data_IF_645707530730
#
_entry.id   IF_645707530730
#
_cell.length_a   1.000
_cell.length_b   1.000
_cell.length_c   1.000
_cell.angle_alpha   90.00
_cell.angle_beta   90.00
_cell.angle_gamma   90.00
#
_symmetry.space_group_name_H-M   'P 1'
#
loop_
_entity.id
_entity.type
_entity.pdbx_description
1 polymer ?
#
# COMPACT_ATOMS: atom_id res chain seq x y z
N UNK A 1 23.58 17.30 -3.20
CA UNK A 1 22.64 17.39 -4.47
C UNK A 1 21.46 18.23 -3.57
N UNK A 2 21.21 19.71 -4.16
CA UNK A 2 19.94 20.36 -3.69
C UNK A 2 18.68 19.71 -4.05
N UNK A 3 17.88 19.78 -2.86
CA UNK A 3 16.63 19.09 -3.11
C UNK A 3 15.12 20.07 -2.77
N UNK A 4 14.66 20.45 -3.73
CA UNK A 4 13.26 20.90 -3.36
C UNK A 4 12.49 20.50 -3.25
N UNK A 5 11.54 20.88 -2.32
CA UNK A 5 9.90 20.02 -1.93
C UNK A 5 9.22 20.70 -1.92
N UNK A 6 7.98 20.25 -2.39
CA UNK A 6 6.58 20.59 -2.63
C UNK A 6 5.59 20.08 -1.99
N UNK A 7 4.79 20.29 -1.13
CA UNK A 7 3.56 19.37 -0.53
C UNK A 7 2.78 19.70 -1.68
N UNK A 8 2.26 18.31 -1.69
CA UNK A 8 0.83 17.90 -2.25
C UNK A 8 -0.89 18.36 -1.54
N UNK A 9 -1.27 19.58 -1.97
CA UNK A 9 -1.98 20.38 -0.91
C UNK A 9 -3.89 20.10 -1.74
N UNK A 10 -3.71 18.71 -2.43
CA UNK A 10 -5.25 18.09 -2.91
C UNK A 10 -5.48 17.44 -1.69
N UNK A 11 -4.60 17.29 -0.53
CA UNK A 11 -5.14 16.17 0.52
C UNK A 11 -4.46 14.72 0.13
N UNK A 12 -4.56 13.65 1.18
CA UNK A 12 -4.18 12.01 1.09
C UNK A 12 -4.17 11.79 -0.83
N UNK A 13 -3.09 11.07 -1.21
CA UNK A 13 -3.31 10.56 -2.25
C UNK A 13 -4.07 9.16 -2.55
N UNK A 14 -4.38 8.84 -0.81
CA UNK A 14 -5.03 7.52 -0.91
C UNK A 14 -5.51 7.49 0.23
N UNK A 15 -6.95 6.95 0.39
CA UNK A 15 -7.65 7.06 1.45
C UNK A 15 -8.26 5.69 1.43
N UNK A 16 -9.61 5.90 3.42
CA UNK A 16 -9.77 4.47 3.76
C UNK A 16 -11.15 3.96 2.51
N UNK A 17 -11.63 5.36 1.97
CA UNK A 17 -12.79 5.12 1.50
C UNK A 17 -13.25 4.63 0.33
N UNK A 18 -11.84 4.14 -0.46
CA UNK A 18 -11.59 3.50 -1.79
C UNK A 18 -12.56 2.11 -1.66
N UNK A 19 -12.25 1.73 -0.84
CA UNK A 19 -12.40 0.43 -0.71
C UNK A 19 -12.41 -0.27 1.02
N UNK A 20 -13.16 -1.00 1.40
CA UNK A 20 -13.03 -1.50 2.88
C UNK A 20 -12.07 -2.32 2.99
N UNK A 21 -11.60 -3.23 2.09
CA UNK A 21 -10.43 -3.73 2.40
C UNK A 21 -9.02 -2.93 2.80
N UNK A 22 -9.37 -1.80 2.86
CA UNK A 22 -7.77 -0.98 3.41
C UNK A 22 -7.79 -0.57 4.94
N UNK A 23 -8.77 -1.04 5.61
CA UNK A 23 -9.34 -0.47 7.41
C UNK A 23 -9.24 1.04 7.14
N UNK A 24 -9.08 1.26 8.55
CA UNK A 24 -9.25 2.64 8.87
C UNK A 24 -8.26 3.70 9.16
N UNK A 25 -7.03 2.98 9.61
CA UNK A 25 -5.52 3.56 9.24
C UNK A 25 -4.47 3.24 8.59
N UNK A 26 -4.53 3.72 7.00
CA UNK A 26 -3.51 3.52 6.47
C UNK A 26 -2.45 4.26 7.07
N UNK A 27 -1.03 3.02 7.00
CA UNK A 27 0.13 3.87 7.54
C UNK A 27 1.31 3.05 6.80
N UNK A 28 2.50 3.56 6.63
CA UNK A 28 4.32 2.96 6.22
C UNK A 28 4.11 3.00 4.51
N UNK A 29 3.42 4.00 3.98
CA UNK A 29 3.55 3.98 2.37
C UNK A 29 4.85 4.11 1.43
N UNK A 30 5.24 2.93 0.95
CA UNK A 30 6.36 3.18 -0.36
C UNK A 30 5.80 2.95 -1.35
N UNK A 31 6.46 3.84 -2.33
CA UNK A 31 6.13 4.10 -3.78
C UNK A 31 7.06 3.64 -4.44
N UNK A 32 6.91 3.09 -5.63
CA UNK A 32 8.06 2.59 -6.77
C UNK A 32 6.94 2.85 -8.40
N UNK A 33 8.20 3.33 -9.32
CA UNK A 33 7.76 2.80 -10.62
C UNK A 33 7.59 1.46 -10.72
N UNK A 34 6.31 0.51 -11.31
CA UNK A 34 6.42 0.08 -11.67
C UNK A 34 7.57 -0.79 -12.86
N UNK A 35 8.74 -1.90 -12.62
CA UNK A 35 9.48 -2.16 -13.02
C UNK A 35 9.35 -3.35 -14.44
N UNK A 36 10.26 -3.16 -15.54
CA UNK A 36 9.68 -3.07 -16.22
C UNK A 36 9.45 -4.80 -17.11
N UNK A 37 10.00 -5.16 -16.05
CA UNK A 37 9.92 -6.90 -16.23
C UNK A 37 8.59 -7.05 -15.74
N UNK A 38 7.76 -6.47 -15.01
CA UNK A 38 6.06 -7.21 -14.33
C UNK A 38 5.64 -6.91 -15.77
N UNK A 39 5.27 -8.34 -16.52
CA UNK A 39 4.29 -8.07 -17.38
C UNK A 39 2.54 -8.17 -17.05
N UNK A 40 2.29 -7.44 -16.16
CA UNK A 40 0.70 -7.67 -15.85
C UNK A 40 -0.13 -6.40 -16.08
N UNK A 41 -1.43 -6.55 -15.76
CA UNK A 41 -2.34 -5.00 -16.05
C UNK A 41 -2.16 -4.27 -14.99
N UNK A 42 -0.97 -3.97 -13.85
CA UNK A 42 -0.89 -3.25 -13.18
C UNK A 42 -0.39 -1.95 -14.02
N UNK A 43 -1.09 -0.11 -13.15
CA UNK A 43 -0.70 0.66 -13.19
C UNK A 43 0.90 0.88 -13.13
N UNK A 44 1.44 1.92 -14.01
CA UNK A 44 2.79 2.34 -14.05
C UNK A 44 3.24 2.69 -12.27
N UNK A 45 2.44 3.19 -11.76
CA UNK A 45 3.02 3.65 -9.97
C UNK A 45 2.62 2.61 -9.12
N UNK A 46 3.41 1.94 -8.42
CA UNK A 46 2.77 0.47 -7.66
C UNK A 46 3.08 1.28 -6.05
N UNK A 47 2.02 1.02 -5.16
CA UNK A 47 1.79 2.00 -3.75
C UNK A 47 1.49 0.79 -2.93
N UNK A 48 2.72 0.78 -1.54
CA UNK A 48 2.64 -0.55 -0.81
C UNK A 48 2.36 0.42 0.44
N UNK A 49 1.57 0.00 1.32
CA UNK A 49 0.77 0.17 2.26
C UNK A 49 0.78 -0.66 3.56
N UNK A 50 0.10 -0.42 4.96
CA UNK A 50 -0.36 -1.13 5.61
C UNK A 50 -1.38 -0.40 6.09
N UNK A 51 -2.52 -1.61 6.76
CA UNK A 51 -3.36 -0.76 7.82
C UNK A 51 -2.05 -1.51 9.45
N UNK A 52 -1.93 -0.19 10.20
CA UNK A 52 -1.56 -0.24 11.74
C UNK A 52 -2.13 -1.39 12.16
N UNK A 53 -3.22 -1.89 11.94
CA UNK A 53 -3.89 -3.26 12.59
C UNK A 53 -4.38 -4.51 11.66
N UNK A 54 -3.70 -4.03 10.43
CA UNK A 54 -3.69 -5.14 9.73
C UNK A 54 -3.00 -6.31 9.73
N UNK A 55 -3.49 -7.51 8.67
CA UNK A 55 -2.68 -8.52 8.32
C UNK A 55 -2.29 -8.81 7.03
N UNK A 56 -2.00 -7.95 6.58
CA UNK A 56 -1.57 -7.88 4.25
C UNK A 56 -0.75 -6.80 4.85
N UNK A 57 0.11 -6.63 3.57
CA UNK A 57 1.00 -5.99 3.31
C UNK A 57 0.33 -5.60 1.46
N UNK A 58 -0.80 -4.15 1.95
CA UNK A 58 -1.62 -3.68 0.45
C UNK A 58 -0.81 -3.24 -0.40
N UNK A 59 -1.43 -3.26 -2.09
CA UNK A 59 -1.33 -2.85 -2.83
C UNK A 59 -2.40 -1.79 -3.62
N UNK A 60 -1.64 -0.50 -3.85
CA UNK A 60 -2.41 -0.16 -4.73
C UNK A 60 -1.26 0.42 -6.16
N UNK A 61 -2.44 0.46 -7.26
CA UNK A 61 -1.71 0.92 -8.42
C UNK A 61 -2.76 1.95 -9.13
N UNK A 62 -1.58 2.88 -10.20
CA UNK A 62 -1.83 3.60 -10.73
C UNK A 62 -1.18 4.26 -12.03
N UNK A 63 -2.18 4.81 -12.92
CA UNK A 63 -0.80 5.77 -14.09
C UNK A 63 -0.47 6.88 -14.01
N UNK A 64 -1.05 7.46 -12.61
CA UNK A 64 -1.13 9.15 -12.28
C UNK A 64 -0.89 8.72 -10.75
N UNK A 65 0.40 9.32 -10.25
CA UNK A 65 0.99 9.59 -9.02
C UNK A 65 0.17 10.33 -7.88
N UNK A 66 -0.83 11.17 -8.43
CA UNK A 66 -1.61 12.17 -7.35
C UNK A 66 -3.10 11.38 -7.20
N UNK A 67 -3.79 10.66 -8.31
CA UNK A 67 -5.32 9.83 -7.90
C UNK A 67 -5.28 8.63 -8.69
N UNK A 68 -6.80 8.32 -8.70
CA UNK A 68 -7.18 7.01 -9.31
C UNK A 68 -6.47 5.88 -9.14
N UNK A 69 -5.99 5.68 -7.98
CA UNK A 69 -5.34 4.72 -7.15
C UNK A 69 -6.65 3.32 -6.96
N UNK A 70 -6.14 2.07 -7.61
CA UNK A 70 -6.76 0.71 -7.43
C UNK A 70 -6.49 -0.25 -6.68
N UNK A 71 -7.22 -0.63 -6.34
CA UNK A 71 -6.73 -1.86 -4.99
C UNK A 71 -6.34 -2.79 -5.64
N UNK A 72 -5.73 -3.18 -5.49
CA UNK A 72 -4.98 -4.67 -5.82
C UNK A 72 -5.83 -5.70 -4.55
N UNK A 73 -7.00 -6.50 -5.23
CA UNK A 73 -7.97 -7.00 -4.33
C UNK A 73 -6.88 -8.10 -3.80
N UNK A 74 -7.01 -8.43 -2.16
CA UNK A 74 -6.31 -9.25 -1.11
C UNK A 74 -5.10 -8.89 -1.07
N UNK A 75 -4.17 -8.05 -1.76
CA UNK A 75 -2.89 -7.17 -1.01
C UNK A 75 -1.82 -8.15 -1.50
N UNK A 76 -0.88 -8.22 -0.98
CA UNK A 76 0.68 -9.27 -1.79
C UNK A 76 1.24 -10.16 -0.22
N UNK A 77 1.21 -9.69 0.38
CA UNK A 77 2.09 -10.48 1.39
C UNK A 77 0.58 -10.39 2.84
N UNK A 78 0.23 -11.53 3.24
CA UNK A 78 -0.53 -11.83 4.17
C UNK A 78 0.64 -12.35 5.38
N UNK A 79 0.01 -11.72 6.82
CA UNK A 79 0.99 -12.44 8.01
C UNK A 79 0.80 -13.73 8.17
N UNK A 80 0.23 -14.65 7.94
CA UNK A 80 -0.17 -15.84 7.50
C UNK A 80 1.10 -16.33 6.72
N UNK A 81 1.67 -15.63 5.93
CA UNK A 81 2.33 -16.06 4.75
C UNK A 81 4.29 -15.51 4.93
N UNK A 82 3.78 -14.84 6.16
CA UNK A 82 5.63 -14.50 6.77
C UNK A 82 6.10 -15.11 7.52
N UNK A 83 5.91 -16.30 8.19
CA UNK A 83 6.55 -17.28 9.07
C UNK A 83 6.39 -16.15 10.20
N UNK A 84 6.11 -15.77 10.83
CA UNK A 84 5.77 -14.42 12.05
C UNK A 84 3.97 -15.93 12.59
N UNK A 85 4.07 -14.72 14.42
CA UNK A 85 3.15 -15.29 14.63
C UNK A 85 2.08 -14.45 14.24
N UNK A 86 1.28 -15.44 13.95
CA UNK A 86 -0.80 -14.97 13.38
C UNK A 86 -1.56 -14.67 14.21
N UNK A 87 -1.18 -14.80 15.83
CA UNK A 87 -1.96 -15.05 17.17
C UNK A 87 -0.75 -14.79 18.04
N UNK A 88 -1.40 -13.42 18.97
CA UNK A 88 -0.63 -13.38 20.32
C UNK A 88 -0.05 -14.56 20.67
N UNK A 89 1.59 -14.27 21.50
CA UNK A 89 2.51 -15.70 21.97
C UNK A 89 1.17 -16.16 23.52
N UNK A 90 1.42 -17.04 23.63
CA UNK A 90 1.00 -17.51 25.16
C UNK A 90 2.33 -17.12 25.81
N UNK A 91 1.92 -16.44 26.73
CA UNK A 91 2.66 -15.73 27.95
C UNK A 91 2.53 -17.09 29.14
N UNK A 92 3.62 -17.35 29.86
CA UNK A 92 3.64 -18.22 30.49
C UNK A 92 3.26 -17.75 32.01
#
# INVERSE_FOLDING_TARGET
MKIKIKKYNKGPIISPEISSELGQNIQGPSIIKKPTWINNKLGKYLLYFADHKGDHIKLAHSNNLFHSWEIYKGGTLGLFQSNFLTAPPEIP
#
